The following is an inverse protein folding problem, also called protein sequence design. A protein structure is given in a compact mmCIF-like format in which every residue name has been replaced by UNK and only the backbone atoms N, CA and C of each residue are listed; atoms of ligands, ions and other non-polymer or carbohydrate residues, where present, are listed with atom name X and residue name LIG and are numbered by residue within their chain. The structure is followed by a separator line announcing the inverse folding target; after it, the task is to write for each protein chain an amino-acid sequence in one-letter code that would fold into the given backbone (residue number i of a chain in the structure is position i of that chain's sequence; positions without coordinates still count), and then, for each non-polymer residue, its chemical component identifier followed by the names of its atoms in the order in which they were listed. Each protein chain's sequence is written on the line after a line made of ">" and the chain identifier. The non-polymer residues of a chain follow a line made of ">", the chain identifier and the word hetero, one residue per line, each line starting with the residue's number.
data_IF_940594654142
#
_entry.id   IF_940594654142
#
_cell.length_a   1.000
_cell.length_b   1.000
_cell.length_c   1.000
_cell.angle_alpha   90.00
_cell.angle_beta   90.00
_cell.angle_gamma   90.00
#
_symmetry.space_group_name_H-M   'P 1'
#
loop_
_entity.id
_entity.type
_entity.pdbx_description
1 polymer ?
#
# COMPACT_ATOMS: atom_id res chain seq x y z
N UNK A 1 0.92 -12.72 17.01
CA UNK A 1 1.76 -12.92 15.61
C UNK A 1 2.67 -11.36 15.06
N UNK A 2 3.57 -11.51 14.31
CA UNK A 2 4.98 -10.74 14.23
C UNK A 2 4.46 -10.64 12.51
N UNK A 3 4.46 -9.52 12.01
CA UNK A 3 4.64 -9.19 10.01
C UNK A 3 5.14 -8.24 9.72
N UNK A 4 5.85 -8.77 8.86
CA UNK A 4 6.77 -7.18 8.21
C UNK A 4 6.35 -6.80 7.01
N UNK A 5 5.19 -5.97 6.71
CA UNK A 5 4.44 -5.56 5.25
C UNK A 5 5.70 -5.22 4.51
N UNK A 6 5.41 -5.29 3.39
CA UNK A 6 6.30 -4.71 2.40
C UNK A 6 5.88 -3.68 1.94
N UNK A 7 6.66 -2.41 1.31
CA UNK A 7 6.64 -1.06 0.89
C UNK A 7 6.84 -0.96 -0.60
N UNK A 8 6.56 -0.28 -1.34
CA UNK A 8 6.87 -0.10 -2.77
C UNK A 8 7.71 1.56 -2.80
N UNK A 9 8.00 1.33 -4.22
CA UNK A 9 8.43 2.54 -4.78
C UNK A 9 7.32 2.61 -6.38
N UNK A 10 6.70 3.64 -6.71
CA UNK A 10 6.45 3.46 -7.87
C UNK A 10 7.68 4.09 -8.85
N UNK A 11 8.13 3.03 -9.96
CA UNK A 11 8.79 3.47 -10.93
C UNK A 11 8.21 3.97 -12.15
N UNK A 12 7.82 5.39 -11.48
CA UNK A 12 7.08 6.42 -12.96
C UNK A 12 5.87 6.28 -12.66
N UNK A 13 4.91 7.72 -12.71
CA UNK A 13 3.44 7.18 -12.75
C UNK A 13 3.34 8.25 -13.93
N UNK A 14 2.35 7.78 -14.56
CA UNK A 14 1.47 8.83 -15.40
C UNK A 14 0.05 8.95 -15.33
N UNK A 15 -0.40 10.08 -15.63
CA UNK A 15 -1.89 10.98 -15.42
C UNK A 15 -2.33 10.72 -16.80
N UNK A 16 -3.31 9.76 -16.69
CA UNK A 16 -4.01 9.53 -17.74
C UNK A 16 -4.86 10.04 -18.49
N UNK A 17 -5.80 10.50 -17.40
CA UNK A 17 -7.12 10.93 -17.48
C UNK A 17 -7.86 11.37 -16.15
N UNK A 18 -8.55 12.19 -15.95
CA UNK A 18 -9.58 12.22 -14.62
C UNK A 18 -10.91 11.50 -15.17
N UNK A 19 -11.05 10.40 -14.44
CA UNK A 19 -12.65 9.80 -14.28
C UNK A 19 -13.41 10.46 -13.83
N UNK A 20 -14.92 10.19 -14.34
CA UNK A 20 -16.44 10.80 -14.34
C UNK A 20 -16.41 10.72 -12.93
N UNK A 21 -15.77 9.41 -11.32
CA UNK A 21 -16.03 9.55 -10.47
C UNK A 21 -15.08 10.49 -9.53
N UNK A 22 -14.33 11.16 -10.18
CA UNK A 22 -12.97 12.60 -9.70
C UNK A 22 -11.71 11.59 -9.23
N UNK A 23 -11.83 10.91 -9.43
CA UNK A 23 -10.38 9.77 -9.68
C UNK A 23 -9.76 9.32 -10.90
N UNK A 24 -8.19 9.48 -11.00
CA UNK A 24 -7.50 9.74 -12.34
C UNK A 24 -7.14 8.38 -12.48
N UNK A 25 -7.54 8.14 -14.14
CA UNK A 25 -6.33 6.99 -14.45
C UNK A 25 -5.06 6.83 -14.31
N UNK A 26 -4.53 6.24 -13.99
CA UNK A 26 -2.82 6.04 -13.89
C UNK A 26 -2.18 4.90 -14.83
N UNK A 27 -0.89 5.11 -15.30
CA UNK A 27 -0.04 4.24 -15.46
C UNK A 27 1.14 4.21 -14.63
N UNK A 28 1.63 3.17 -14.30
CA UNK A 28 2.93 2.89 -13.59
C UNK A 28 3.42 1.44 -13.02
N UNK A 29 4.03 1.50 -12.50
CA UNK A 29 4.96 0.04 -12.04
C UNK A 29 5.17 -0.23 -10.68
N UNK A 30 4.85 -0.70 -9.63
CA UNK A 30 4.89 -1.23 -8.78
C UNK A 30 6.23 -1.84 -8.66
N UNK A 31 7.05 -1.12 -7.72
CA UNK A 31 8.52 -2.14 -7.66
C UNK A 31 8.38 -1.88 -5.91
N UNK A 32 8.89 -3.43 -5.30
CA UNK A 32 9.08 -3.45 -4.31
C UNK A 32 10.45 -3.60 -3.86
N UNK A 33 10.41 -3.02 -2.75
CA UNK A 33 11.89 -2.46 -1.88
C UNK A 33 12.18 -3.21 -0.57
N UNK A 34 13.32 -4.04 -0.34
CA UNK A 34 13.61 -4.46 1.42
C UNK A 34 13.42 -4.06 2.16
N UNK A 35 12.20 -3.18 2.47
CA UNK A 35 12.02 -2.33 3.82
C UNK A 35 10.91 -2.13 4.33
N UNK A 36 10.31 -2.55 5.74
CA UNK A 36 9.42 -2.82 6.17
C UNK A 36 8.98 -2.47 7.40
N UNK A 37 7.74 -2.09 7.65
CA UNK A 37 7.34 -1.67 8.98
C UNK A 37 7.58 -3.33 9.39
N UNK A 38 6.91 -3.02 10.73
CA UNK A 38 7.02 -4.11 11.92
C UNK A 38 5.58 -4.23 12.71
N UNK A 39 4.74 -4.91 12.28
CA UNK A 39 3.64 -5.13 12.77
C UNK A 39 2.86 -6.51 13.41
N UNK A 40 2.82 -6.10 15.25
CA UNK A 40 2.62 -7.18 15.71
C UNK A 40 1.12 -7.05 16.09
N UNK A 41 0.39 -8.57 16.28
CA UNK A 41 -1.18 -8.71 16.26
C UNK A 41 -1.39 -9.24 17.60
N UNK A 42 -2.00 -8.71 18.53
CA UNK A 42 -1.80 -9.29 19.73
C UNK A 42 -3.20 -9.52 20.46
N UNK A 43 -3.22 -10.77 20.78
CA UNK A 43 -5.10 -11.20 20.75
C UNK A 43 -6.06 -10.20 22.20
N UNK A 44 -7.10 -9.66 21.62
CA UNK A 44 -7.35 -8.47 22.38
C UNK A 44 -8.35 -9.97 23.58
N UNK A 45 -8.53 -9.54 25.05
CA UNK A 45 -9.38 -10.55 25.76
C UNK A 45 -10.91 -10.87 25.89
N UNK A 46 -11.20 -8.90 25.39
CA UNK A 46 -12.41 -8.74 25.37
C UNK A 46 -13.12 -7.92 24.07
N UNK A 47 -13.91 -8.17 23.26
CA UNK A 47 -14.83 -6.96 22.39
C UNK A 47 -15.59 -6.71 23.74
N UNK A 48 -15.28 -5.00 23.48
CA UNK A 48 -15.86 -4.09 24.14
C UNK A 48 -17.25 -3.80 22.70
#
# INVERSE_FOLDING_TARGET
>A
MISFPNCKINLGLHIVSKRTDGYHNLETVFYPLPLTDILEVIPKDQFN
#
